data_IF_723677581933
#
_entry.id   IF_723677581933
#
_cell.length_a   1.000
_cell.length_b   1.000
_cell.length_c   1.000
_cell.angle_alpha   90.00
_cell.angle_beta   90.00
_cell.angle_gamma   90.00
#
_symmetry.space_group_name_H-M   'P 1'
#
loop_
_entity.id
_entity.type
_entity.pdbx_description
1 polymer ?
#
# COMPACT_ATOMS: atom_id res chain seq x y z
N UNK A 1 -42.55 1.32 -22.42
CA UNK A 1 -42.38 2.03 -21.53
C UNK A 1 -40.42 2.70 -21.69
N UNK A 2 -40.33 3.73 -22.76
CA UNK A 2 -38.94 4.34 -22.87
C UNK A 2 -38.23 5.08 -21.67
N UNK A 3 -37.17 4.34 -20.67
CA UNK A 3 -36.62 5.23 -19.80
C UNK A 3 -35.67 6.37 -20.57
N UNK A 4 -36.35 7.56 -20.82
CA UNK A 4 -35.04 9.25 -20.54
C UNK A 4 -33.94 8.09 -20.28
N UNK A 5 -33.09 8.10 -21.11
CA UNK A 5 -31.73 8.38 -21.03
C UNK A 5 -30.88 9.59 -19.80
N UNK A 6 -31.09 9.44 -18.65
CA UNK A 6 -30.23 10.27 -17.37
C UNK A 6 -29.26 10.89 -17.93
N UNK A 7 -29.22 12.02 -18.19
CA UNK A 7 -27.78 12.95 -18.63
C UNK A 7 -26.70 12.83 -18.08
N UNK A 8 -25.44 12.33 -17.84
CA UNK A 8 -24.07 11.91 -17.33
C UNK A 8 -24.59 13.24 -15.99
N UNK A 9 -24.86 12.16 -14.66
CA UNK A 9 -24.48 13.46 -13.49
C UNK A 9 -22.52 13.37 -13.33
N UNK A 10 -22.55 15.26 -13.07
CA UNK A 10 -21.50 15.76 -13.02
C UNK A 10 -20.58 15.34 -11.52
N UNK A 11 -21.19 14.46 -11.08
CA UNK A 11 -21.07 14.04 -9.41
C UNK A 11 -20.40 12.78 -9.43
N UNK A 12 -18.86 12.75 -9.56
CA UNK A 12 -18.02 12.18 -8.95
C UNK A 12 -18.03 10.28 -9.38
N UNK A 13 -17.09 9.50 -8.80
CA UNK A 13 -16.35 8.46 -9.10
C UNK A 13 -17.09 7.61 -8.48
N UNK A 14 -18.70 6.77 -8.83
CA UNK A 14 -18.79 5.40 -7.77
C UNK A 14 -18.28 4.53 -7.65
N UNK A 15 -17.86 4.42 -6.36
CA UNK A 15 -16.94 3.10 -6.16
C UNK A 15 -18.48 2.28 -5.15
N UNK A 16 -18.03 0.87 -5.77
CA UNK A 16 -19.21 -0.09 -4.76
C UNK A 16 -18.37 -0.93 -3.98
N UNK A 17 -18.98 -1.32 -2.93
CA UNK A 17 -18.17 -1.80 -2.03
C UNK A 17 -19.35 -3.12 -1.22
N UNK A 18 -18.83 -4.19 -1.51
CA UNK A 18 -19.66 -5.78 -0.07
C UNK A 18 -19.31 -5.68 1.05
N UNK A 19 -20.25 -5.29 1.50
CA UNK A 19 -20.22 -5.49 3.62
C UNK A 19 -20.93 -6.03 3.96
N UNK A 20 -20.29 -6.83 5.16
CA UNK A 20 -21.02 -7.71 5.97
C UNK A 20 -22.40 -6.89 6.51
N UNK A 21 -23.32 -7.97 6.84
CA UNK A 21 -24.97 -7.57 7.67
C UNK A 21 -24.69 -6.84 8.56
N UNK A 22 -23.65 -7.57 9.46
CA UNK A 22 -23.44 -6.70 10.43
C UNK A 22 -22.92 -5.25 10.45
N UNK A 23 -22.15 -4.76 9.55
CA UNK A 23 -21.72 -3.70 9.58
C UNK A 23 -22.62 -2.80 8.65
N UNK A 24 -23.93 -2.92 8.18
CA UNK A 24 -24.44 -2.29 7.58
C UNK A 24 -25.21 -2.30 8.62
N UNK A 25 -25.78 -2.87 9.43
CA UNK A 25 -26.99 -2.66 10.90
C UNK A 25 -26.28 -1.75 11.71
N UNK A 26 -24.72 -1.69 11.79
CA UNK A 26 -24.13 -0.88 12.63
C UNK A 26 -24.44 0.30 12.12
N UNK A 27 -23.91 0.99 10.74
CA UNK A 27 -24.30 1.85 10.03
C UNK A 27 -25.63 2.32 9.89
N UNK A 28 -26.49 1.32 9.99
CA UNK A 28 -28.05 1.79 9.78
C UNK A 28 -28.61 2.56 11.84
N UNK A 29 -28.11 2.23 12.42
CA UNK A 29 -28.00 2.22 13.73
C UNK A 29 -27.89 3.95 13.92
N UNK A 30 -26.54 4.13 13.19
CA UNK A 30 -25.77 5.26 13.77
C UNK A 30 -26.77 6.18 13.03
N UNK A 31 -26.68 5.88 11.48
CA UNK A 31 -27.52 7.24 10.39
C UNK A 31 -28.89 7.76 11.25
N UNK A 32 -29.89 6.50 11.89
CA UNK A 32 -30.88 6.84 12.29
C UNK A 32 -30.88 7.76 14.04
N UNK A 33 -29.77 7.22 14.64
CA UNK A 33 -29.35 8.37 15.60
C UNK A 33 -28.58 9.34 15.64
N UNK A 34 -28.46 9.75 14.82
CA UNK A 34 -27.84 11.17 13.90
C UNK A 34 -28.48 12.18 13.21
N UNK A 35 -29.59 11.40 12.55
CA UNK A 35 -29.93 11.84 11.57
C UNK A 35 -29.38 12.49 10.10
N UNK A 36 -28.20 10.74 10.20
CA UNK A 36 -27.44 11.54 8.53
C UNK A 36 -27.63 10.52 8.05
N UNK A 37 -27.28 9.95 7.15
CA UNK A 37 -27.00 9.39 6.02
C UNK A 37 -25.74 8.27 6.18
N UNK A 38 -26.30 7.04 5.87
CA UNK A 38 -25.23 5.98 5.64
C UNK A 38 -23.99 6.26 4.67
N UNK A 39 -23.65 6.88 3.92
CA UNK A 39 -22.98 7.38 2.91
C UNK A 39 -21.88 8.65 3.62
N UNK A 40 -22.85 9.48 4.46
CA UNK A 40 -21.84 10.30 5.31
C UNK A 40 -21.16 9.60 6.00
N UNK A 41 -21.40 8.82 6.90
CA UNK A 41 -20.50 7.81 7.76
C UNK A 41 -19.60 7.00 6.69
N UNK A 42 -19.70 6.29 6.05
CA UNK A 42 -18.78 5.50 4.74
C UNK A 42 -17.67 6.76 4.26
N UNK A 43 -18.19 7.36 3.98
CA UNK A 43 -17.19 8.92 3.31
C UNK A 43 -16.26 9.26 5.01
N UNK A 44 -16.81 9.61 5.92
CA UNK A 44 -16.31 9.93 7.32
C UNK A 44 -15.09 8.94 7.03
N UNK A 45 -15.24 7.48 7.64
CA UNK A 45 -14.62 6.41 8.00
C UNK A 45 -13.39 6.62 6.98
N UNK A 46 -14.00 6.34 5.70
CA UNK A 46 -12.52 6.45 5.00
C UNK A 46 -12.08 7.11 4.86
N UNK A 47 -12.24 8.42 5.05
CA UNK A 47 -11.09 9.69 5.09
C UNK A 47 -10.74 9.62 6.38
N UNK A 48 -11.20 9.27 7.34
CA UNK A 48 -10.09 8.99 8.45
C UNK A 48 -9.18 8.12 8.81
N UNK A 49 -9.47 6.74 8.19
CA UNK A 49 -8.58 5.73 7.90
C UNK A 49 -7.51 5.55 6.95
N UNK A 50 -7.69 6.72 5.53
CA UNK A 50 -6.74 6.57 4.37
C UNK A 50 -5.94 7.25 4.75
N UNK A 51 -5.45 7.93 5.43
CA UNK A 51 -4.28 8.53 5.78
C UNK A 51 -2.90 7.82 6.29
N UNK A 52 -3.63 6.94 7.37
CA UNK A 52 -3.07 5.55 8.22
C UNK A 52 -2.58 4.27 7.16
N UNK A 53 -3.76 4.70 6.51
CA UNK A 53 -3.68 2.66 5.43
C UNK A 53 -2.52 3.30 4.42
N UNK A 54 -2.55 4.65 4.08
CA UNK A 54 -1.09 5.18 3.70
C UNK A 54 0.15 5.27 3.90
N UNK A 55 0.20 5.52 5.09
CA UNK A 55 1.45 5.71 5.71
C UNK A 55 1.78 3.99 6.05
N UNK A 56 1.10 3.48 6.46
CA UNK A 56 1.30 1.81 6.73
C UNK A 56 1.74 1.09 5.33
N UNK A 57 1.72 1.63 4.45
CA UNK A 57 1.81 1.34 3.00
C UNK A 57 3.09 1.80 2.81
N UNK A 58 3.13 3.07 2.68
CA UNK A 58 4.75 3.88 2.80
C UNK A 58 5.68 3.15 3.31
N UNK A 59 5.34 3.31 4.50
CA UNK A 59 6.72 1.88 5.51
C UNK A 59 6.63 1.04 5.08
N UNK A 60 6.04 0.36 4.66
CA UNK A 60 5.87 -1.44 3.86
C UNK A 60 6.87 -0.97 2.54
N UNK A 61 6.39 -0.07 1.48
CA UNK A 61 7.19 -0.05 0.52
C UNK A 61 8.65 0.80 1.09
N UNK A 62 9.03 1.71 1.89
CA UNK A 62 10.00 2.19 2.03
C UNK A 62 11.05 0.73 3.06
N UNK A 63 10.60 0.23 3.87
CA UNK A 63 11.12 -1.17 4.05
C UNK A 63 11.68 -2.14 3.37
N UNK A 64 11.16 -2.25 2.47
CA UNK A 64 11.16 -3.54 1.14
C UNK A 64 12.15 -2.51 0.50
N UNK A 65 12.40 -1.33 -0.13
CA UNK A 65 13.23 -0.58 -0.99
C UNK A 65 14.48 -0.40 -0.32
N UNK A 66 14.60 -0.30 1.20
CA UNK A 66 15.40 -0.54 2.32
C UNK A 66 16.32 -1.77 1.69
N UNK A 67 15.64 -2.61 2.43
CA UNK A 67 16.11 -4.14 2.10
C UNK A 67 16.71 -4.43 0.85
N UNK A 68 16.43 -4.51 -0.19
CA UNK A 68 16.25 -4.87 -1.34
C UNK A 68 17.57 -3.83 -1.67
N UNK A 69 17.77 -2.86 -1.18
CA UNK A 69 18.80 -1.81 -1.12
C UNK A 69 20.05 -2.26 -0.39
N UNK A 70 19.91 -2.70 0.59
CA UNK A 70 20.95 -3.08 1.64
C UNK A 70 21.50 -4.83 1.25
N UNK A 71 20.73 -5.43 0.27
CA UNK A 71 20.96 -7.12 0.00
C UNK A 71 21.53 -6.72 -1.39
N UNK A 72 21.39 -5.88 -1.98
CA UNK A 72 21.74 -5.01 -2.69
C UNK A 72 24.11 -4.93 -2.91
N UNK A 73 23.66 -3.88 -1.75
CA UNK A 73 25.02 -3.16 -1.38
C UNK A 73 25.74 -4.63 -0.62
N UNK A 74 24.93 -5.36 0.28
CA UNK A 74 25.85 -6.16 0.63
C UNK A 74 26.56 -7.04 -0.19
N UNK A 75 25.87 -8.04 -1.56
CA UNK A 75 26.23 -8.68 -2.37
C UNK A 75 27.51 -7.95 -3.13
N UNK A 76 27.67 -7.36 -3.80
CA UNK A 76 28.45 -5.95 -3.76
C UNK A 76 29.53 -5.99 -3.15
N UNK A 77 29.51 -5.63 -2.03
CA UNK A 77 31.08 -5.94 -0.97
C UNK A 77 31.63 -7.15 -1.11
N UNK A 78 30.43 -8.17 -0.60
CA UNK A 78 30.85 -9.26 -0.62
C UNK A 78 31.49 -9.68 -1.90
N UNK A 79 31.14 -9.79 -3.55
CA UNK A 79 31.73 -9.78 -4.74
C UNK A 79 32.97 -9.23 -4.48
N UNK A 80 33.35 -8.21 -4.50
CA UNK A 80 34.29 -7.25 -4.46
C UNK A 80 35.65 -8.01 -3.56
N UNK A 81 35.19 -7.90 -2.27
CA UNK A 81 35.99 -8.71 -1.05
C UNK A 81 36.43 -10.43 -1.30
N UNK A 82 35.42 -11.09 -1.89
CA UNK A 82 36.28 -12.09 -2.92
C UNK A 82 36.76 -12.19 -4.10
N UNK A 83 36.86 -11.13 -4.70
CA UNK A 83 37.70 -10.88 -5.88
C UNK A 83 39.10 -10.60 -5.56
N UNK A 84 38.97 -9.49 -4.55
CA UNK A 84 40.32 -9.09 -3.87
C UNK A 84 40.86 -10.07 -2.88
N UNK A 85 40.35 -11.46 -2.53
CA UNK A 85 40.89 -12.37 -1.91
C UNK A 85 41.57 -13.61 -3.08
N UNK A 86 41.20 -13.42 -3.74
CA UNK A 86 41.31 -14.72 -5.30
C UNK A 86 42.70 -14.08 -5.92
N UNK A 87 42.74 -12.42 -6.11
CA UNK A 87 43.79 -12.11 -6.73
C UNK A 87 45.03 -11.97 -5.83
N UNK A 88 44.46 -11.46 -4.52
CA UNK A 88 45.92 -11.72 -3.65
C UNK A 88 46.36 -13.31 -3.44
N UNK A 89 46.03 -13.94 -3.30
CA UNK A 89 46.59 -15.81 -3.62
C UNK A 89 46.83 -15.89 -5.15
N UNK A 90 46.58 -15.13 -6.05
CA UNK A 90 47.40 -15.85 -7.34
C UNK A 90 48.65 -15.02 -7.33
N UNK A 91 48.36 -14.15 -6.42
CA UNK A 91 49.68 -13.16 -6.62
C UNK A 91 51.27 -13.65 -5.78
N UNK A 92 50.44 -14.25 -4.60
CA UNK A 92 51.27 -15.40 -3.62
C UNK A 92 51.74 -15.98 -4.66
N UNK A 93 51.10 -17.64 -4.95
CA UNK A 93 51.41 -18.41 -5.85
C UNK A 93 52.21 -17.94 -7.25
N UNK A 94 52.40 -16.56 -7.88
CA UNK A 94 53.94 -16.35 -8.70
C UNK A 94 54.69 -16.20 -8.44
N UNK A 95 54.97 -16.28 -7.06
CA UNK A 95 56.08 -15.84 -6.37
C UNK A 95 57.11 -16.74 -5.64
N UNK A 96 56.28 -17.97 -5.82
CA UNK A 96 57.31 -19.64 -5.68
C UNK A 96 57.65 -19.88 -7.15
#
# INVERSE_FOLDING_TARGET
MATKKQKPHQSGRVVSVRLEEELIGRLDSLAERTGRSKSFYIKLALRSSLSQLEEYHWEQVAARFESDTIDRQFREIMAQITEDDEAAKKARKKKD
#
